data_IF_304279817730
#
_entry.id   IF_304279817730
#
_cell.length_a   1.000
_cell.length_b   1.000
_cell.length_c   1.000
_cell.angle_alpha   90.00
_cell.angle_beta   90.00
_cell.angle_gamma   90.00
#
_symmetry.space_group_name_H-M   'P 1'
#
loop_
_entity.id
_entity.type
_entity.pdbx_description
1 polymer ?
#
# COMPACT_ATOMS: atom_id res chain seq x y z
N UNK A 1 -20.43 10.53 -21.23
CA UNK A 1 -18.88 10.14 -21.08
C UNK A 1 -18.55 9.85 -19.66
N UNK A 2 -18.49 10.39 -19.01
CA UNK A 2 -18.29 10.30 -17.20
C UNK A 2 -18.89 9.37 -16.92
N UNK A 3 -19.82 8.93 -16.68
CA UNK A 3 -20.51 7.99 -16.05
C UNK A 3 -20.08 6.38 -16.64
N UNK A 4 -19.78 6.39 -18.06
CA UNK A 4 -18.75 5.02 -18.62
C UNK A 4 -17.61 4.91 -17.93
N UNK A 5 -16.89 6.01 -17.94
CA UNK A 5 -15.63 5.64 -17.02
C UNK A 5 -15.31 5.40 -15.94
N UNK A 6 -16.44 6.07 -15.30
CA UNK A 6 -16.55 5.26 -13.78
C UNK A 6 -16.71 3.50 -13.64
N UNK A 7 -17.93 3.57 -14.75
CA UNK A 7 -18.03 1.77 -14.43
C UNK A 7 -17.08 1.13 -15.31
N UNK A 8 -16.43 1.54 -16.16
CA UNK A 8 -15.00 0.92 -16.25
C UNK A 8 -13.83 1.00 -15.49
N UNK A 9 -13.31 1.85 -14.73
CA UNK A 9 -12.09 1.72 -13.59
C UNK A 9 -13.08 0.84 -12.36
N UNK A 10 -13.85 0.99 -12.13
CA UNK A 10 -14.58 -0.12 -10.67
C UNK A 10 -13.99 -1.65 -11.73
N UNK A 11 -14.49 -1.76 -12.57
CA UNK A 11 -14.34 -3.37 -13.18
C UNK A 11 -13.17 -3.48 -13.72
N UNK A 12 -12.11 -2.68 -13.86
CA UNK A 12 -10.54 -2.46 -14.02
C UNK A 12 -10.19 -3.08 -12.51
N UNK A 13 -10.30 -2.54 -11.44
CA UNK A 13 -9.94 -2.73 -9.87
C UNK A 13 -10.63 -3.95 -9.19
N UNK A 14 -11.66 -4.16 -9.78
CA UNK A 14 -11.91 -5.76 -9.19
C UNK A 14 -11.22 -7.15 -10.44
N UNK A 15 -10.77 -6.86 -11.45
CA UNK A 15 -10.44 -7.54 -12.14
C UNK A 15 -8.74 -7.58 -11.60
N UNK A 16 -8.47 -6.42 -11.27
CA UNK A 16 -6.95 -6.62 -10.59
C UNK A 16 -7.08 -7.37 -9.38
N UNK A 17 -7.72 -6.85 -8.37
CA UNK A 17 -7.87 -7.36 -7.21
C UNK A 17 -8.21 -8.83 -7.10
N UNK A 18 -9.31 -9.30 -8.19
CA UNK A 18 -8.96 -10.76 -8.64
C UNK A 18 -7.88 -11.59 -8.95
N UNK A 19 -7.64 -10.92 -10.36
CA UNK A 19 -6.45 -10.92 -10.33
C UNK A 19 -4.77 -11.60 -9.30
N UNK A 20 -4.80 -10.11 -8.66
CA UNK A 20 -3.44 -10.74 -7.47
C UNK A 20 -4.52 -11.79 -6.11
N UNK A 21 -5.82 -12.14 -5.93
CA UNK A 21 -6.08 -12.83 -5.04
C UNK A 21 -5.96 -14.54 -5.96
N UNK A 22 -6.26 -14.95 -6.82
CA UNK A 22 -6.26 -15.74 -7.44
C UNK A 22 -4.64 -15.71 -7.66
N UNK A 23 -3.58 -15.38 -8.26
CA UNK A 23 -2.25 -15.09 -8.52
C UNK A 23 -1.99 -16.53 -7.01
N UNK A 24 -2.02 -16.24 -5.80
CA UNK A 24 -2.09 -17.12 -4.89
C UNK A 24 -1.88 -18.48 -5.22
N UNK A 25 -2.88 -18.66 -6.69
CA UNK A 25 -3.22 -20.34 -6.46
C UNK A 25 -2.32 -21.11 -7.54
N UNK A 26 -1.36 -20.13 -8.09
CA UNK A 26 -0.53 -20.38 -8.72
C UNK A 26 0.83 -20.85 -8.33
N UNK A 27 1.40 -20.61 -6.98
CA UNK A 27 1.91 -21.03 -6.21
C UNK A 27 2.73 -23.00 -5.87
N UNK A 28 3.49 -23.20 -5.74
CA UNK A 28 4.16 -24.30 -5.76
C UNK A 28 3.10 -24.85 -4.46
N UNK A 29 3.08 -24.42 -3.04
CA UNK A 29 2.15 -24.39 -2.09
C UNK A 29 1.39 -23.14 -2.11
N UNK A 30 0.05 -23.10 -2.27
CA UNK A 30 -0.55 -21.98 -2.29
C UNK A 30 -1.64 -22.03 -1.04
N UNK A 31 -1.57 -23.15 0.18
CA UNK A 31 -1.62 -22.93 1.26
C UNK A 31 -0.82 -22.21 2.11
N UNK A 32 0.42 -22.32 2.10
CA UNK A 32 1.63 -21.52 2.84
C UNK A 32 1.00 -20.40 2.09
N UNK A 33 1.41 -19.81 0.98
CA UNK A 33 1.34 -18.50 0.76
C UNK A 33 0.04 -17.94 1.12
N UNK A 34 -0.99 -18.19 1.32
CA UNK A 34 -2.49 -17.63 1.67
C UNK A 34 -1.88 -17.80 3.31
N UNK A 35 -1.40 -18.08 3.86
CA UNK A 35 -1.15 -18.66 5.31
C UNK A 35 -0.01 -17.12 5.72
N UNK A 36 0.96 -16.82 4.65
CA UNK A 36 1.33 -15.64 4.55
C UNK A 36 0.98 -14.71 4.57
N UNK A 37 0.29 -14.48 3.58
CA UNK A 37 -0.47 -13.36 2.95
C UNK A 37 -1.31 -13.16 4.65
N UNK A 38 -2.41 -13.61 5.11
CA UNK A 38 -2.83 -14.12 6.39
C UNK A 38 -2.22 -13.09 7.59
N UNK A 39 -1.07 -13.90 7.47
CA UNK A 39 -0.01 -13.29 8.55
C UNK A 39 0.53 -11.65 8.43
N UNK A 40 0.87 -11.54 7.04
CA UNK A 40 1.14 -9.98 6.53
C UNK A 40 -0.18 -9.33 6.83
N UNK A 41 -0.84 -10.07 6.78
CA UNK A 41 -2.43 -8.69 6.53
C UNK A 41 -2.76 -8.58 8.18
N UNK A 42 -2.39 -9.32 9.23
CA UNK A 42 -2.69 -9.27 10.04
C UNK A 42 -1.91 -8.16 10.78
N UNK A 43 -0.85 -8.18 10.41
CA UNK A 43 0.66 -8.01 10.94
C UNK A 43 0.56 -5.90 10.44
N UNK A 44 0.04 -6.05 9.59
CA UNK A 44 0.16 -4.77 8.34
C UNK A 44 -1.19 -3.65 9.59
N UNK A 45 -2.03 -4.64 9.15
CA UNK A 45 -3.54 -4.09 9.76
C UNK A 45 -3.12 -3.61 11.34
N UNK A 46 -2.34 -4.48 12.25
CA UNK A 46 -2.51 -4.29 14.03
C UNK A 46 -1.83 -3.26 13.54
N UNK A 47 0.03 -3.41 13.52
CA UNK A 47 0.78 -2.07 13.31
C UNK A 47 0.04 -1.01 12.81
N UNK A 48 -0.26 -0.67 11.51
CA UNK A 48 -0.96 0.64 11.28
C UNK A 48 -1.78 1.25 11.82
N UNK A 49 -2.85 0.52 12.10
CA UNK A 49 -4.10 1.04 12.70
C UNK A 49 -4.34 1.52 13.96
N UNK A 50 -3.17 0.68 14.98
CA UNK A 50 -2.39 1.17 16.17
C UNK A 50 -1.77 2.37 16.22
N UNK A 51 -0.75 3.01 14.60
CA UNK A 51 -0.03 4.28 14.82
C UNK A 51 -0.89 5.16 14.69
N UNK A 52 -2.07 4.59 13.64
CA UNK A 52 -3.32 5.45 13.31
C UNK A 52 -4.06 6.15 14.62
N UNK A 53 -4.20 5.28 15.13
CA UNK A 53 -5.01 5.35 16.31
C UNK A 53 -4.18 5.81 17.38
N UNK A 54 -3.02 6.08 17.53
CA UNK A 54 -1.88 6.99 18.70
C UNK A 54 -1.81 8.01 17.86
N UNK A 55 -1.49 8.24 17.00
CA UNK A 55 -1.19 9.92 15.85
C UNK A 55 -2.86 10.46 16.51
N UNK A 56 -3.46 10.05 16.45
CA UNK A 56 -4.93 10.46 16.38
C UNK A 56 -5.35 11.03 17.90
N UNK A 57 -5.01 10.05 18.67
CA UNK A 57 -5.17 10.92 20.04
C UNK A 57 -4.26 11.52 20.21
N UNK A 58 -2.69 11.85 20.43
CA UNK A 58 -1.94 12.90 20.06
C UNK A 58 -2.23 14.13 19.59
N UNK A 59 -2.85 14.07 18.07
CA UNK A 59 -3.45 15.22 17.54
C UNK A 59 -4.44 15.92 18.12
N UNK A 60 -5.51 14.63 18.71
CA UNK A 60 -6.58 15.46 19.88
C UNK A 60 -6.28 16.33 21.37
N UNK A 61 -4.70 15.68 21.73
CA UNK A 61 -4.37 16.49 22.86
C UNK A 61 -3.41 17.30 22.05
N UNK A 62 -2.58 17.52 21.60
CA UNK A 62 -1.89 18.67 21.08
C UNK A 62 -2.06 19.72 19.98
N UNK A 63 -3.74 18.81 20.02
CA UNK A 63 -4.30 20.89 19.10
C UNK A 63 -4.10 20.22 17.79
N UNK A 64 -4.02 19.35 17.02
CA UNK A 64 -3.27 18.81 15.74
C UNK A 64 -4.20 17.75 15.30
N UNK A 65 -5.71 17.97 14.78
CA UNK A 65 -5.89 17.17 14.30
C UNK A 65 -5.82 17.14 12.68
N UNK A 66 -6.19 16.18 11.93
CA UNK A 66 -5.86 16.13 10.74
C UNK A 66 -7.05 16.46 9.83
N UNK A 67 -8.18 16.10 10.36
CA UNK A 67 -9.52 16.84 10.00
C UNK A 67 -9.35 18.37 9.90
N UNK A 68 -9.93 18.40 8.85
CA UNK A 68 -10.44 20.51 9.15
C UNK A 68 -11.68 20.22 9.98
N UNK A 69 -11.94 20.77 11.10
CA UNK A 69 -13.03 21.24 11.83
C UNK A 69 -14.16 22.35 11.25
N UNK A 70 -13.58 23.26 9.72
CA UNK A 70 -14.14 24.11 9.36
C UNK A 70 -14.62 23.76 8.12
N UNK A 71 -14.47 22.50 7.74
CA UNK A 71 -15.17 21.72 6.39
C UNK A 71 -16.28 21.55 6.60
N UNK A 72 -17.38 21.80 5.75
CA UNK A 72 -18.51 21.69 5.40
C UNK A 72 -19.19 19.95 4.98
N UNK A 73 -17.85 19.23 4.63
CA UNK A 73 -18.29 17.73 4.67
C UNK A 73 -17.79 17.06 5.71
N UNK A 74 -18.13 16.29 6.15
CA UNK A 74 -18.30 15.33 7.48
C UNK A 74 -16.93 14.17 6.81
N UNK A 75 -15.87 13.92 7.47
CA UNK A 75 -15.57 12.69 7.22
C UNK A 75 -15.63 11.13 7.36
N UNK A 76 -15.18 10.55 6.34
CA UNK A 76 -16.29 8.89 6.30
C UNK A 76 -15.38 8.27 6.93
N UNK A 77 -15.12 8.24 7.70
CA UNK A 77 -14.54 7.56 8.85
C UNK A 77 -14.64 5.83 8.17
N UNK A 78 -15.68 4.88 8.31
CA UNK A 78 -15.88 3.88 8.19
C UNK A 78 -15.33 3.40 6.38
N UNK A 79 -16.13 4.52 5.56
CA UNK A 79 -15.48 3.98 3.91
C UNK A 79 -13.84 4.25 3.93
N UNK A 80 -13.22 5.16 4.29
CA UNK A 80 -11.91 5.44 4.59
C UNK A 80 -10.73 3.84 5.22
N UNK A 81 -11.85 3.46 6.41
CA UNK A 81 -10.84 2.41 6.77
C UNK A 81 -11.47 0.94 5.72
N UNK A 82 -12.59 1.16 5.36
CA UNK A 82 -13.24 -0.29 4.52
C UNK A 82 -12.28 -0.30 3.21
N UNK A 83 -11.94 0.64 2.42
CA UNK A 83 -10.93 1.05 1.43
C UNK A 83 -9.31 0.35 2.13
N UNK A 84 -8.90 1.48 2.85
CA UNK A 84 -7.80 1.53 3.75
C UNK A 84 -7.35 -0.39 3.79
N UNK A 85 -8.52 -0.97 4.23
CA UNK A 85 -8.22 -2.70 4.87
C UNK A 85 -8.19 -3.59 3.37
N UNK A 86 -8.90 -3.35 2.34
CA UNK A 86 -8.85 -3.46 1.07
C UNK A 86 -7.43 -3.66 0.39
N UNK A 87 -6.97 -1.90 0.38
CA UNK A 87 -5.40 -1.70 0.57
C UNK A 87 -4.28 -2.62 0.74
N UNK A 88 -4.94 -3.01 1.99
CA UNK A 88 -3.89 -3.37 3.21
C UNK A 88 -3.52 -5.12 2.86
N UNK A 89 -4.82 -6.09 2.26
CA UNK A 89 -5.38 -7.22 1.85
C UNK A 89 -4.33 -7.28 0.57
N UNK A 90 -4.23 -6.31 -0.63
CA UNK A 90 -3.95 -6.69 -1.53
C UNK A 90 -2.11 -6.08 -1.28
N UNK A 91 -1.97 -5.47 -0.64
CA UNK A 91 -0.57 -5.50 0.05
C UNK A 91 0.39 -6.15 0.50
N UNK A 92 -0.66 -7.39 1.62
CA UNK A 92 0.05 -8.08 1.98
C UNK A 92 -0.30 -9.58 1.11
N UNK A 93 -1.20 -9.80 -0.05
CA UNK A 93 -0.87 -11.03 -1.19
C UNK A 93 -0.14 -10.54 -2.11
N UNK A 94 0.31 -9.56 -2.54
CA UNK A 94 1.90 -8.81 -3.60
C UNK A 94 3.07 -9.25 -2.25
N UNK A 95 3.03 -9.00 -0.87
CA UNK A 95 4.32 -9.08 -0.69
C UNK A 95 4.41 -10.52 0.29
N UNK A 96 3.19 -11.47 0.34
CA UNK A 96 3.38 -12.93 0.26
C UNK A 96 4.23 -13.62 -0.87
N UNK A 97 4.22 -12.82 -1.75
CA UNK A 97 4.89 -13.51 -2.95
C UNK A 97 6.72 -14.12 -2.44
N UNK A 98 7.55 -12.71 -2.27
CA UNK A 98 8.61 -12.72 -1.71
C UNK A 98 8.88 -13.76 -0.51
N UNK A 99 8.12 -13.42 0.14
CA UNK A 99 8.09 -13.97 1.80
C UNK A 99 8.39 -15.51 1.86
N UNK A 100 6.89 -15.90 0.75
CA UNK A 100 6.77 -17.67 0.50
C UNK A 100 8.03 -18.09 -0.42
N UNK A 101 8.62 -17.09 -1.28
CA UNK A 101 9.75 -17.71 -2.04
C UNK A 101 10.76 -18.36 -0.94
N UNK A 102 10.87 -17.39 -0.09
CA UNK A 102 12.50 -17.47 0.51
C UNK A 102 12.26 -18.71 1.57
N UNK A 103 10.96 -18.70 2.33
CA UNK A 103 10.75 -19.98 2.82
C UNK A 103 10.96 -21.13 2.40
N UNK A 104 10.50 -21.36 1.08
CA UNK A 104 10.92 -22.53 -0.06
C UNK A 104 12.63 -22.55 -0.53
N UNK A 105 13.00 -21.38 -0.07
CA UNK A 105 14.57 -22.16 -0.69
C UNK A 105 14.28 -21.14 -2.23
N UNK A 106 13.28 -20.87 -2.40
CA UNK A 106 13.46 -20.26 -3.81
C UNK A 106 14.37 -18.38 -3.85
N UNK A 107 15.65 -18.58 -5.03
CA UNK A 107 16.13 -17.10 -4.97
C UNK A 107 15.65 -16.32 -5.06
N UNK A 108 15.28 -15.52 -3.75
CA UNK A 108 14.48 -14.13 -3.78
C UNK A 108 15.95 -13.42 -4.06
N UNK A 109 15.79 -11.93 -4.60
CA UNK A 109 16.30 -11.07 -4.35
C UNK A 109 17.98 -10.92 -3.28
N UNK A 110 18.93 -10.68 -3.63
CA UNK A 110 19.90 -10.71 -2.85
C UNK A 110 19.37 -9.93 -1.29
N UNK A 111 19.57 -10.60 -0.37
CA UNK A 111 19.08 -10.48 0.66
C UNK A 111 20.81 -10.18 1.58
N UNK A 112 21.78 -9.69 1.76
CA UNK A 112 22.85 -10.12 2.80
C UNK A 112 22.55 -9.96 4.51
N UNK A 113 23.19 -11.16 4.67
CA UNK A 113 22.93 -11.44 6.18
C UNK A 113 23.61 -10.50 7.18
N UNK A 114 23.03 -10.09 8.41
CA UNK A 114 22.94 -8.85 9.18
C UNK A 114 24.39 -8.68 9.04
N UNK A 115 25.31 -9.74 9.23
CA UNK A 115 26.62 -9.44 9.82
C UNK A 115 27.44 -9.13 7.80
N UNK A 116 26.77 -9.76 7.35
CA UNK A 116 27.21 -9.23 5.98
C UNK A 116 26.99 -7.25 5.45
N UNK A 117 25.57 -7.23 6.16
CA UNK A 117 25.21 -5.66 5.82
C UNK A 117 25.84 -4.59 7.01
N UNK A 118 27.04 -4.95 7.84
CA UNK A 118 27.93 -4.02 8.53
C UNK A 118 29.45 -4.61 8.82
N UNK A 119 29.51 -5.17 7.69
CA UNK A 119 31.01 -5.60 7.46
C UNK A 119 32.09 -4.96 6.35
N UNK A 120 33.36 -4.26 7.02
CA UNK A 120 34.03 -3.62 5.50
C UNK A 120 33.24 -2.15 4.92
N UNK A 121 33.78 -2.63 3.59
CA UNK A 121 32.84 -1.24 2.81
C UNK A 121 31.54 -1.65 2.40
N UNK A 122 30.78 -2.77 3.22
CA UNK A 122 29.38 -3.50 2.92
C UNK A 122 28.59 -1.95 3.39
N UNK A 123 28.77 -1.78 4.84
CA UNK A 123 27.86 -0.27 5.51
C UNK A 123 27.92 0.64 4.47
N UNK A 124 28.73 1.29 3.52
CA UNK A 124 28.90 2.86 2.96
C UNK A 124 27.98 2.25 1.89
N UNK A 125 27.94 0.79 0.72
CA UNK A 125 27.20 0.61 -0.35
C UNK A 125 25.63 0.13 0.42
N UNK A 126 25.76 -0.32 1.68
CA UNK A 126 24.06 -0.70 2.06
C UNK A 126 23.50 0.93 2.28
N UNK A 127 24.41 2.09 3.04
CA UNK A 127 23.56 3.31 3.27
C UNK A 127 23.57 4.10 1.65
N UNK A 128 24.35 4.10 0.88
CA UNK A 128 24.44 4.47 -0.73
C UNK A 128 22.83 3.60 -1.54
N UNK A 129 22.97 2.61 -0.94
CA UNK A 129 21.44 1.90 -1.52
C UNK A 129 20.25 1.94 -1.07
N UNK A 130 20.21 2.43 0.26
CA UNK A 130 19.29 2.99 1.47
C UNK A 130 18.60 4.39 0.32
N UNK A 131 19.61 5.25 0.84
CA UNK A 131 19.69 6.49 -0.49
C UNK A 131 18.90 6.64 -1.68
N UNK A 132 19.51 5.90 -2.27
CA UNK A 132 19.27 5.70 -3.82
C UNK A 132 17.73 5.45 -3.51
N UNK A 133 17.46 4.20 -3.12
CA UNK A 133 16.09 3.55 -2.60
C UNK A 133 14.99 4.53 -2.39
N UNK A 134 15.06 5.11 -1.50
CA UNK A 134 14.75 6.42 -0.67
C UNK A 134 14.15 7.51 -1.64
N UNK A 135 15.35 8.02 -2.41
CA UNK A 135 15.11 8.75 -3.85
C UNK A 135 14.12 8.31 -4.90
N UNK A 136 14.82 6.99 -4.96
CA UNK A 136 13.65 6.12 -6.29
C UNK A 136 12.62 6.24 -5.67
N UNK A 137 12.25 5.37 -4.39
CA UNK A 137 10.78 5.62 -3.90
C UNK A 137 10.14 6.72 -4.48
N UNK A 138 10.58 8.02 -3.30
CA UNK A 138 9.74 9.36 -3.82
C UNK A 138 9.91 9.76 -5.17
N UNK A 139 10.76 9.55 -6.08
CA UNK A 139 10.63 10.16 -7.56
C UNK A 139 9.37 9.41 -8.42
N UNK A 140 9.61 7.57 -7.66
CA UNK A 140 8.35 7.23 -8.26
C UNK A 140 7.20 7.79 -7.77
N UNK A 141 6.67 7.68 -6.28
CA UNK A 141 5.44 8.26 -5.79
C UNK A 141 5.22 9.97 -6.42
N UNK A 142 6.03 10.54 -6.56
CA UNK A 142 5.42 11.48 -7.25
C UNK A 142 5.29 11.54 -8.84
N UNK A 143 6.01 10.32 -9.43
CA UNK A 143 5.51 10.72 -10.84
C UNK A 143 4.51 9.69 -10.82
N UNK A 144 3.81 8.34 -9.87
CA UNK A 144 2.73 7.56 -10.31
C UNK A 144 1.88 8.82 -9.67
N UNK A 145 1.46 9.39 -8.65
CA UNK A 145 0.81 10.31 -8.81
C UNK A 145 0.41 11.66 -9.33
N UNK A 146 1.09 12.10 -9.93
CA UNK A 146 1.08 12.88 -11.14
C UNK A 146 0.63 12.28 -12.33
N UNK A 147 0.90 10.99 -12.82
CA UNK A 147 -0.36 10.21 -13.84
C UNK A 147 -0.94 9.95 -13.45
N UNK A 148 -2.00 9.53 -12.25
CA UNK A 148 -3.14 9.49 -11.81
C UNK A 148 -4.05 10.71 -11.96
N UNK A 149 -3.19 11.54 -11.91
CA UNK A 149 -4.00 13.08 -12.12
C UNK A 149 -4.24 13.30 -13.62
N UNK A 150 -3.80 12.56 -14.50
CA UNK A 150 -4.07 12.68 -16.02
C UNK A 150 -5.52 11.96 -16.33
N UNK A 151 -5.86 12.24 -17.06
CA UNK A 151 -7.54 12.30 -17.79
C UNK A 151 -8.23 11.03 -18.19
N UNK A 152 -6.94 9.83 -18.18
CA UNK A 152 -6.95 8.33 -18.40
C UNK A 152 -7.29 7.61 -17.21
N UNK A 153 -6.20 7.99 -16.27
CA UNK A 153 -5.96 7.55 -14.56
C UNK A 153 -6.50 8.01 -13.65
N UNK A 154 -7.02 8.97 -14.07
CA UNK A 154 -8.03 9.83 -12.86
C UNK A 154 -9.26 9.00 -12.36
N UNK A 155 -9.40 7.83 -12.92
CA UNK A 155 -10.20 7.04 -12.42
C UNK A 155 -10.22 6.42 -11.05
N UNK A 156 -9.32 5.68 -11.53
CA UNK A 156 -8.67 5.20 -10.31
C UNK A 156 -8.21 6.09 -8.98
N UNK A 157 -8.08 7.06 -9.16
CA UNK A 157 -7.15 7.87 -7.76
C UNK A 157 -8.54 9.21 -7.26
N UNK A 158 -9.71 8.94 -8.11
CA UNK A 158 -11.02 9.47 -8.21
C UNK A 158 -11.77 9.60 -6.30
N UNK A 159 -11.43 7.84 -6.53
CA UNK A 159 -12.34 7.78 -4.50
C UNK A 159 -11.27 8.09 -3.41
N UNK A 160 -9.78 8.31 -3.96
CA UNK A 160 -8.94 9.08 -2.98
C UNK A 160 -9.10 10.74 -3.07
N UNK A 161 -9.42 11.03 -3.88
CA UNK A 161 -10.01 12.48 -4.06
C UNK A 161 -11.06 12.62 -3.81
N UNK A 162 -12.26 11.70 -3.36
CA UNK A 162 -13.57 11.62 -2.79
C UNK A 162 -13.47 12.11 -1.30
N UNK A 163 -12.81 12.14 -0.06
CA UNK A 163 -12.18 12.58 0.93
C UNK A 163 -12.09 13.68 1.34
N UNK A 164 -12.88 14.47 1.16
CA UNK A 164 -12.54 15.97 1.18
C UNK A 164 -12.16 16.50 2.52
N UNK A 165 -12.34 15.75 3.03
CA UNK A 165 -12.12 16.11 4.65
C UNK A 165 -11.33 14.72 5.59
N UNK A 166 -9.99 14.31 5.08
CA UNK A 166 -9.63 13.30 4.84
C UNK A 166 -9.20 12.99 6.90
N UNK A 167 -9.82 11.60 7.63
CA UNK A 167 -8.80 11.32 8.55
C UNK A 167 -7.47 9.93 8.53
N UNK A 168 -7.12 10.08 9.51
CA UNK A 168 -6.24 9.14 9.66
C UNK A 168 -6.03 7.99 8.84
N UNK A 169 -6.86 7.63 8.69
CA UNK A 169 -7.36 6.34 7.45
C UNK A 169 -7.34 6.64 6.09
N UNK A 170 -7.51 7.82 5.42
CA UNK A 170 -7.04 8.00 3.98
C UNK A 170 -6.16 7.86 3.63
N UNK A 171 -4.81 7.82 4.06
CA UNK A 171 -3.40 7.96 3.85
C UNK A 171 -3.62 7.18 3.09
N UNK A 172 -3.90 5.71 3.55
CA UNK A 172 -3.42 4.40 2.64
C UNK A 172 -5.12 3.68 1.92
N UNK A 173 -5.76 5.02 1.78
CA UNK A 173 -7.38 4.39 1.22
C UNK A 173 -7.41 4.77 -0.07
N UNK A 174 -6.82 3.72 -0.68
CA UNK A 174 -6.33 3.77 -1.99
C UNK A 174 -7.21 2.44 -2.84
N UNK A 175 -7.41 2.63 -3.92
CA UNK A 175 -8.04 1.48 -5.00
C UNK A 175 -7.41 0.80 -5.37
N UNK A 176 -8.10 -0.66 -5.65
CA UNK A 176 -6.71 -1.54 -5.98
C UNK A 176 -6.06 -1.18 -7.37
N UNK A 177 -5.73 -0.40 -8.77
CA UNK A 177 -5.07 -0.17 -9.22
C UNK A 177 -3.83 0.53 -8.87
N UNK A 178 -4.31 1.55 -7.71
CA UNK A 178 -3.40 2.98 -7.24
C UNK A 178 -3.02 1.43 -6.49
N UNK A 179 -3.11 1.00 -5.51
CA UNK A 179 -2.31 -0.12 -4.68
C UNK A 179 -1.52 -1.17 -5.44
N UNK A 180 -1.69 -1.60 -6.39
CA UNK A 180 -0.84 -2.73 -7.77
C UNK A 180 0.10 -1.48 -7.81
N UNK A 181 -0.10 -0.15 -8.50
CA UNK A 181 0.67 0.90 -8.68
C UNK A 181 2.03 0.76 -7.64
N UNK A 182 1.58 0.96 -6.51
CA UNK A 182 2.78 1.11 -5.38
C UNK A 182 3.34 0.11 -4.92
N UNK A 183 3.35 -1.00 -4.95
CA UNK A 183 3.77 -2.25 -4.70
C UNK A 183 5.21 -2.68 -5.62
N UNK A 184 4.27 -2.23 -6.92
CA UNK A 184 5.49 -2.66 -8.10
C UNK A 184 7.17 -2.65 -8.13
N UNK A 185 7.72 -2.11 -7.08
CA UNK A 185 8.98 -2.24 -7.07
C UNK A 185 9.70 -3.03 -6.04
N UNK A 186 9.13 -4.16 -5.23
CA UNK A 186 9.49 -4.49 -3.98
C UNK A 186 9.31 -6.31 -4.99
#
# INVERSE_FOLDING_TARGET
>A
MIIIRKSLGLKIDLLVESAILSSGLLYKDPKLFYTNAFYLFCLICGVVYSLQIIISILGYYFGKVVQNPDSAKPAKYLQELAIQTNSFLLTSLIAAFPYTYQQTGQVISYVPTLEQSFTGTSIILNILYIIVLLLFIDTYTYWKHRTLHTKYFFSFHEHHHAFANPTVFAAFAVGPVEQFMLQKFF
#
